data_IF_914601417980
#
_entry.id   IF_914601417980
#
_cell.length_a   1.000
_cell.length_b   1.000
_cell.length_c   1.000
_cell.angle_alpha   90.00
_cell.angle_beta   90.00
_cell.angle_gamma   90.00
#
_symmetry.space_group_name_H-M   'P 1'
#
loop_
_entity.id
_entity.type
_entity.pdbx_description
1 polymer ?
#
# COMPACT_ATOMS: atom_id res chain seq x y z
N UNK A 1 17.82 5.07 -6.83
CA UNK A 1 17.62 4.93 -5.37
C UNK A 1 18.37 4.04 -4.42
N UNK A 2 18.85 4.77 -3.25
CA UNK A 2 19.99 4.45 -2.38
C UNK A 2 19.42 4.62 -1.01
N UNK A 3 19.44 3.40 -0.14
CA UNK A 3 19.29 3.46 0.81
C UNK A 3 20.38 3.29 2.05
N UNK A 4 20.04 3.44 3.05
CA UNK A 4 21.15 2.97 3.97
C UNK A 4 20.13 2.05 4.96
N UNK A 5 20.81 1.22 4.84
CA UNK A 5 20.52 0.01 6.04
C UNK A 5 21.24 0.42 7.68
N UNK A 6 20.21 0.67 8.53
CA UNK A 6 20.17 0.78 9.73
C UNK A 6 20.11 -0.42 10.42
N UNK A 7 21.06 -1.32 11.13
CA UNK A 7 20.12 -2.07 12.21
C UNK A 7 20.43 -2.11 13.96
N UNK A 8 19.40 -1.46 14.62
CA UNK A 8 20.17 -1.10 15.68
C UNK A 8 19.78 -2.28 16.66
N UNK A 9 19.66 -3.72 16.26
CA UNK A 9 19.61 -4.78 16.58
C UNK A 9 19.82 -5.65 15.79
N UNK A 10 20.38 -7.38 16.56
CA UNK A 10 20.84 -8.11 15.70
C UNK A 10 19.87 -9.12 14.69
N UNK A 11 18.70 -8.91 15.49
CA UNK A 11 17.52 -9.80 14.66
C UNK A 11 16.76 -8.50 13.84
N UNK A 12 17.41 -7.01 14.22
CA UNK A 12 16.57 -6.06 13.20
C UNK A 12 16.76 -6.30 11.53
N UNK A 13 16.15 -6.13 11.18
CA UNK A 13 15.67 -6.60 9.52
C UNK A 13 14.69 -5.04 8.82
N UNK A 14 14.92 -5.06 7.92
CA UNK A 14 14.53 -4.27 6.87
C UNK A 14 14.21 -4.89 5.14
N UNK A 15 13.07 -4.89 4.39
CA UNK A 15 12.68 -4.97 3.36
C UNK A 15 12.43 -3.91 2.68
N UNK A 16 13.63 -3.96 1.45
CA UNK A 16 13.41 -2.87 0.97
C UNK A 16 12.92 -3.20 -0.72
N UNK A 17 11.55 -2.65 -1.05
CA UNK A 17 11.18 -2.54 -2.44
C UNK A 17 11.09 -1.86 -3.50
N UNK A 18 11.53 -2.36 -4.58
CA UNK A 18 11.35 -1.38 -5.80
C UNK A 18 10.76 -2.04 -7.04
N UNK A 19 10.30 -1.12 -7.82
CA UNK A 19 9.44 -1.55 -8.89
C UNK A 19 9.49 -1.18 -9.95
N UNK A 20 10.18 -1.71 -11.14
CA UNK A 20 10.89 -1.03 -11.76
C UNK A 20 10.85 -1.79 -13.74
N UNK A 21 11.06 -0.84 -14.46
CA UNK A 21 11.15 -1.73 -16.06
C UNK A 21 12.43 -2.43 -16.40
N UNK A 22 12.87 -3.45 -16.42
CA UNK A 22 13.77 -3.59 -16.60
C UNK A 22 14.72 -3.71 -18.21
N UNK A 23 15.52 -2.68 -18.12
CA UNK A 23 16.03 -2.45 -19.32
C UNK A 23 16.71 -3.20 -20.31
N UNK A 24 16.93 -4.12 -19.76
CA UNK A 24 17.79 -5.26 -20.58
C UNK A 24 17.81 -7.05 -20.19
N UNK A 25 18.61 -7.92 -20.08
CA UNK A 25 18.72 -9.37 -19.99
C UNK A 25 19.10 -8.72 -18.66
N UNK A 26 19.88 -8.37 -17.69
CA UNK A 26 20.46 -8.43 -16.31
C UNK A 26 20.16 -7.36 -15.65
N UNK A 27 19.76 -6.94 -14.21
CA UNK A 27 19.44 -5.99 -13.58
C UNK A 27 20.70 -6.09 -12.38
N UNK A 28 21.52 -5.26 -12.55
CA UNK A 28 22.57 -4.93 -11.73
C UNK A 28 22.33 -4.30 -10.18
N UNK A 29 22.44 -4.83 -8.91
CA UNK A 29 22.30 -4.04 -7.69
C UNK A 29 23.80 -3.61 -7.11
N UNK A 30 23.99 -2.61 -6.38
CA UNK A 30 25.61 -1.42 -5.45
C UNK A 30 25.01 -1.97 -4.63
N UNK A 31 26.16 -2.19 -3.80
CA UNK A 31 26.43 -2.15 -2.28
C UNK A 31 27.25 -1.19 -2.10
N UNK A 32 27.46 -0.30 -1.39
CA UNK A 32 28.52 1.12 -1.07
C UNK A 32 28.72 0.72 0.38
N UNK A 33 30.06 0.90 0.31
CA UNK A 33 30.41 1.22 1.82
C UNK A 33 30.85 2.83 1.96
N UNK A 34 30.05 3.23 3.18
CA UNK A 34 30.02 4.89 3.26
C UNK A 34 30.86 4.44 4.70
N UNK A 35 32.04 4.44 5.28
CA UNK A 35 32.91 4.12 6.32
C UNK A 35 32.04 3.77 7.39
N UNK A 36 30.68 3.24 7.46
CA UNK A 36 29.99 3.20 8.79
C UNK A 36 30.10 1.56 8.94
N UNK A 37 31.01 0.35 8.15
CA UNK A 37 30.82 -0.99 8.47
C UNK A 37 31.16 -2.07 6.77
N UNK A 38 30.97 -2.98 6.77
CA UNK A 38 30.71 -3.70 5.80
C UNK A 38 28.85 -3.62 5.39
N UNK A 39 29.01 -3.74 4.08
CA UNK A 39 27.63 -3.47 3.13
C UNK A 39 26.95 -4.89 2.96
N UNK A 40 25.84 -5.38 3.50
CA UNK A 40 25.73 -6.69 3.14
C UNK A 40 24.22 -6.64 2.91
N UNK A 41 23.77 -8.00 2.38
CA UNK A 41 22.07 -8.17 1.93
C UNK A 41 22.12 -9.71 2.44
N UNK A 42 21.06 -10.26 3.07
CA UNK A 42 20.44 -11.43 3.48
C UNK A 42 19.80 -12.14 2.22
N UNK A 43 18.87 -11.71 1.57
CA UNK A 43 17.88 -11.66 0.22
C UNK A 43 17.81 -10.68 -0.60
N UNK A 44 18.35 -11.31 -1.75
CA UNK A 44 17.41 -10.44 -3.24
C UNK A 44 16.27 -11.51 -3.79
N UNK A 45 15.40 -11.06 -4.12
CA UNK A 45 14.34 -11.41 -4.47
C UNK A 45 13.66 -10.98 -6.07
N UNK A 46 13.39 -11.28 -6.99
CA UNK A 46 13.08 -10.87 -8.38
C UNK A 46 11.55 -11.14 -8.14
N UNK A 47 10.73 -10.58 -8.39
CA UNK A 47 9.32 -10.98 -8.59
C UNK A 47 8.51 -10.40 -10.00
N UNK A 48 8.59 -10.94 -11.07
CA UNK A 48 8.21 -10.76 -12.73
C UNK A 48 6.55 -10.35 -12.34
N UNK A 49 6.18 -9.09 -12.48
CA UNK A 49 5.21 -8.11 -12.84
C UNK A 49 4.19 -8.36 -14.14
N UNK A 50 3.32 -8.50 -14.47
CA UNK A 50 2.51 -7.93 -15.55
C UNK A 50 2.89 -6.44 -15.54
N UNK A 51 3.03 -6.43 -17.02
CA UNK A 51 2.94 -4.86 -17.84
C UNK A 51 2.41 -3.70 -17.27
N UNK A 52 1.09 -4.22 -16.97
CA UNK A 52 -0.05 -3.41 -16.84
C UNK A 52 -0.23 -3.11 -15.65
N UNK A 53 0.61 -3.48 -14.40
CA UNK A 53 0.65 -2.84 -13.03
C UNK A 53 1.45 -1.72 -13.11
N UNK A 54 1.45 -1.30 -11.75
CA UNK A 54 1.96 -0.14 -11.83
C UNK A 54 2.60 1.04 -12.62
N UNK A 55 1.34 1.28 -13.18
CA UNK A 55 1.65 2.78 -14.53
C UNK A 55 2.18 3.75 -14.14
N UNK A 56 2.42 4.09 -12.72
CA UNK A 56 3.38 5.02 -12.75
C UNK A 56 5.48 4.54 -13.13
N UNK A 57 5.64 2.83 -12.76
CA UNK A 57 6.40 2.71 -13.24
C UNK A 57 6.83 2.31 -14.60
N UNK A 58 8.00 2.91 -14.82
CA UNK A 58 8.71 3.22 -16.50
C UNK A 58 9.59 3.33 -16.91
N UNK A 59 10.11 2.86 -18.16
CA UNK A 59 11.69 3.25 -18.33
C UNK A 59 12.22 4.67 -17.71
N UNK A 60 11.51 5.68 -17.56
CA UNK A 60 12.10 6.56 -16.83
C UNK A 60 11.84 6.82 -15.53
N UNK A 61 10.99 5.93 -15.06
CA UNK A 61 10.63 6.22 -13.43
C UNK A 61 10.36 4.96 -12.59
N UNK A 62 10.97 4.50 -11.70
CA UNK A 62 10.94 3.61 -10.84
C UNK A 62 9.93 4.28 -9.58
N UNK A 63 9.35 3.24 -8.78
CA UNK A 63 8.55 3.16 -7.62
C UNK A 63 9.44 2.67 -6.55
N UNK A 64 9.31 3.36 -5.23
CA UNK A 64 9.88 2.70 -3.99
C UNK A 64 8.70 2.55 -2.97
N UNK A 65 8.48 1.26 -2.46
CA UNK A 65 7.94 1.35 -1.68
C UNK A 65 7.74 1.25 -0.56
N UNK A 66 7.14 2.84 0.01
CA UNK A 66 7.08 3.13 1.08
C UNK A 66 6.34 2.22 2.10
N UNK A 67 4.30 2.02 2.35
CA UNK A 67 3.96 1.60 2.93
C UNK A 67 3.02 0.28 1.79
N UNK A 68 2.39 -0.51 2.46
CA UNK A 68 1.62 -1.48 2.16
C UNK A 68 0.76 -2.18 3.13
N UNK A 69 -0.32 -1.49 3.46
CA UNK A 69 -0.82 -1.84 4.67
C UNK A 69 -2.29 -2.84 4.08
N UNK A 70 -2.66 -3.84 5.24
CA UNK A 70 -4.08 -4.46 5.06
C UNK A 70 -4.82 -3.62 6.27
N UNK A 71 -5.46 -3.26 6.06
CA UNK A 71 -6.69 -2.42 6.98
C UNK A 71 -7.79 -3.54 7.33
N UNK A 72 -7.65 -4.12 8.66
CA UNK A 72 -8.80 -4.56 9.48
C UNK A 72 -7.97 -6.15 9.50
N UNK A 73 -6.93 -6.32 8.74
CA UNK A 73 -6.33 -8.01 8.79
C UNK A 73 -5.95 -8.14 10.34
N UNK A 74 -5.70 -9.11 10.71
CA UNK A 74 -5.19 -9.74 11.38
C UNK A 74 -3.71 -10.54 11.45
N UNK A 75 -3.80 -10.44 10.30
CA UNK A 75 -2.00 -11.32 10.12
C UNK A 75 -1.51 -10.78 9.00
N UNK A 76 -0.11 -10.90 8.67
CA UNK A 76 0.71 -10.50 6.66
C UNK A 76 -0.04 -11.63 6.39
N UNK A 77 -0.23 -11.27 5.09
CA UNK A 77 -0.89 -11.40 3.60
C UNK A 77 0.53 -11.36 2.75
N UNK A 78 0.79 -12.66 1.95
CA UNK A 78 2.10 -12.50 0.92
C UNK A 78 1.44 -14.02 -0.03
N UNK A 79 2.70 -14.39 -0.91
CA UNK A 79 2.32 -15.64 -1.40
C UNK A 79 1.51 -16.59 -0.37
N UNK A 80 0.87 -18.07 -0.91
CA UNK A 80 0.16 -17.56 -2.15
C UNK A 80 -1.06 -17.23 -1.96
N UNK A 81 -1.46 -16.26 -1.01
CA UNK A 81 -2.56 -15.45 -1.30
C UNK A 81 -2.34 -14.51 -2.14
N UNK A 82 -1.16 -13.80 -2.55
CA UNK A 82 -0.80 -12.79 -3.43
C UNK A 82 0.23 -13.23 -4.28
N UNK A 83 -0.44 -13.75 -5.99
CA UNK A 83 0.34 -14.47 -6.84
C UNK A 83 2.03 -13.59 -7.05
N UNK A 84 2.00 -12.34 -6.68
CA UNK A 84 3.55 -11.58 -7.05
C UNK A 84 4.32 -11.52 -5.74
N UNK A 85 3.69 -11.84 -4.45
CA UNK A 85 4.10 -12.28 -3.30
C UNK A 85 4.87 -10.82 -3.10
N UNK A 86 4.12 -9.95 -2.89
CA UNK A 86 3.58 -8.49 -2.38
C UNK A 86 3.54 -8.69 -0.75
N UNK A 87 3.86 -8.08 0.30
CA UNK A 87 3.51 -8.28 1.58
C UNK A 87 2.59 -6.92 1.68
N UNK A 88 1.22 -7.62 2.54
CA UNK A 88 0.99 -6.66 2.88
C UNK A 88 0.94 -6.70 4.44
N UNK A 89 1.16 -5.93 5.48
CA UNK A 89 1.30 -5.66 6.79
C UNK A 89 -0.04 -5.45 7.69
N UNK A 90 -0.74 -6.20 8.36
CA UNK A 90 -1.82 -6.25 9.38
C UNK A 90 -1.85 -4.98 9.65
N UNK A 91 -2.59 -3.95 9.69
CA UNK A 91 -3.28 -3.26 10.77
C UNK A 91 -4.98 -2.79 11.45
N UNK A 92 -4.94 -2.88 12.68
CA UNK A 92 -6.27 -3.36 13.32
C UNK A 92 -6.41 -2.33 14.36
N UNK A 93 -5.34 -1.33 14.45
CA UNK A 93 -5.96 0.05 15.59
C UNK A 93 -6.31 0.81 15.20
N UNK A 94 -6.81 1.75 15.97
CA UNK A 94 -7.59 3.30 15.61
C UNK A 94 -9.27 3.48 14.72
N UNK A 95 -9.71 2.06 14.37
CA UNK A 95 -10.97 2.08 13.72
C UNK A 95 -11.30 0.81 13.62
N UNK A 96 -12.41 1.18 13.65
CA UNK A 96 -13.45 -0.34 13.65
C UNK A 96 -12.96 -1.36 12.41
N UNK A 97 -12.81 -2.63 12.48
CA UNK A 97 -12.49 -3.19 11.29
C UNK A 97 -13.70 -4.30 10.87
N UNK A 98 -13.62 -4.91 9.95
CA UNK A 98 -14.72 -5.74 8.90
C UNK A 98 -13.72 -6.70 8.56
N UNK A 99 -14.69 -7.96 8.36
CA UNK A 99 -14.29 -8.94 7.62
C UNK A 99 -15.46 -9.52 6.90
N UNK A 100 -15.37 -10.06 6.19
CA UNK A 100 -16.29 -11.15 5.23
C UNK A 100 -15.34 -12.46 4.76
N UNK A 101 -16.18 -13.48 4.70
CA UNK A 101 -16.05 -14.84 4.28
C UNK A 101 -16.59 -14.50 2.66
N UNK A 102 -17.26 -13.88 2.38
CA UNK A 102 -17.74 -13.99 0.99
C UNK A 102 -16.43 -13.70 -0.22
N UNK A 103 -17.55 -13.98 -1.19
CA UNK A 103 -16.24 -13.59 -2.46
C UNK A 103 -16.39 -12.19 -2.70
N UNK A 104 -15.23 -11.22 -2.77
CA UNK A 104 -15.08 -9.63 -3.35
C UNK A 104 -14.61 -10.18 -4.52
N UNK A 105 -15.62 -9.41 -5.75
CA UNK A 105 -15.09 -8.94 -6.95
C UNK A 105 -14.49 -8.03 -7.08
N UNK A 106 -12.79 -8.21 -7.57
CA UNK A 106 -12.03 -7.24 -8.50
C UNK A 106 -12.24 -6.68 -9.69
N UNK A 107 -12.28 -5.19 -9.61
CA UNK A 107 -12.84 -4.78 -10.63
C UNK A 107 -11.70 -5.23 -12.11
N UNK A 108 -12.36 -5.64 -12.93
CA UNK A 108 -11.41 -5.68 -14.01
C UNK A 108 -10.65 -4.48 -14.61
N UNK A 109 -9.42 -5.00 -14.98
CA UNK A 109 -8.41 -3.84 -15.65
C UNK A 109 -8.07 -3.04 -14.23
N UNK A 110 -7.84 -3.58 -13.20
CA UNK A 110 -7.58 -3.06 -11.75
C UNK A 110 -6.13 -3.38 -12.21
N UNK A 111 -5.03 -1.85 -12.19
CA UNK A 111 -3.79 -2.27 -12.43
C UNK A 111 -2.88 -2.45 -11.27
N UNK A 112 -3.33 -2.69 -10.10
CA UNK A 112 -2.93 -2.80 -9.23
C UNK A 112 -3.20 -4.46 -8.85
N UNK A 113 -3.96 -4.91 -9.63
CA UNK A 113 -4.67 -6.39 -9.11
C UNK A 113 -4.20 -6.84 -7.61
N UNK A 114 -5.39 -6.11 -6.52
CA UNK A 114 -4.86 -6.27 -5.57
C UNK A 114 -5.79 -7.79 -4.95
N UNK A 115 -4.88 -8.54 -4.33
CA UNK A 115 -5.29 -10.04 -3.86
C UNK A 115 -6.96 -9.84 -3.34
N UNK A 116 -8.00 -10.96 -4.06
CA UNK A 116 -9.17 -10.52 -2.92
C UNK A 116 -9.15 -11.05 -1.47
N UNK A 117 -8.01 -11.69 -1.07
CA UNK A 117 -8.08 -11.84 0.11
C UNK A 117 -7.57 -10.64 1.29
N UNK A 118 -6.91 -9.66 0.43
CA UNK A 118 -6.73 -8.81 0.57
C UNK A 118 -7.55 -7.96 0.79
N UNK A 119 -9.22 -7.66 -0.18
CA UNK A 119 -10.06 -7.03 0.06
C UNK A 119 -10.99 -7.84 0.86
N UNK A 120 -11.18 -8.63 1.22
CA UNK A 120 -11.57 -9.06 2.65
C UNK A 120 -11.43 -8.39 3.79
N UNK A 121 -11.18 -7.72 4.23
CA UNK A 121 -10.59 -7.43 5.86
C UNK A 121 -11.02 -5.40 5.02
N UNK A 122 -11.42 -4.52 5.94
CA UNK A 122 -11.06 -2.81 5.56
C UNK A 122 -11.62 -2.60 6.97
N UNK A 123 -10.99 -1.30 7.36
CA UNK A 123 -11.20 -0.23 8.21
C UNK A 123 -12.60 0.49 7.79
N UNK A 124 -13.04 1.12 8.91
CA UNK A 124 -14.22 1.60 8.95
C UNK A 124 -14.46 2.42 10.09
N UNK A 125 -15.14 3.06 10.20
CA UNK A 125 -15.73 4.38 11.42
C UNK A 125 -17.39 3.66 11.81
N UNK A 126 -16.85 4.03 13.49
CA UNK A 126 -17.81 3.90 14.06
C UNK A 126 -19.33 5.11 14.09
N UNK A 127 -18.47 6.12 14.23
CA UNK A 127 -19.34 7.26 13.91
C UNK A 127 -18.37 8.33 12.60
N UNK A 128 -19.57 9.37 12.55
CA UNK A 128 -18.97 10.18 11.25
C UNK A 128 -18.03 11.19 11.65
N UNK A 129 -17.80 11.49 13.10
CA UNK A 129 -16.63 12.15 13.58
C UNK A 129 -15.47 11.25 13.29
N UNK A 130 -15.19 10.12 13.41
CA UNK A 130 -14.36 9.27 13.59
C UNK A 130 -13.71 9.31 12.21
N UNK A 131 -12.14 9.07 12.22
CA UNK A 131 -11.45 8.95 11.12
C UNK A 131 -10.51 7.99 11.29
N UNK A 132 -10.25 7.28 10.10
CA UNK A 132 -9.01 6.59 9.56
C UNK A 132 -7.69 7.04 8.67
N UNK A 133 -6.91 7.33 9.83
CA UNK A 133 -5.44 7.41 9.50
C UNK A 133 -4.88 6.94 8.71
N UNK A 134 -4.08 7.30 7.88
CA UNK A 134 -2.72 6.50 7.22
C UNK A 134 -2.02 7.86 7.16
N UNK A 135 -0.43 7.21 8.00
CA UNK A 135 0.77 8.23 8.15
C UNK A 135 1.66 7.58 7.25
N UNK A 136 2.14 8.75 6.20
CA UNK A 136 3.14 8.26 4.72
C UNK A 136 4.53 8.74 5.69
N UNK A 137 4.98 8.02 6.31
CA UNK A 137 6.71 8.49 6.63
C UNK A 137 7.51 8.82 4.96
N UNK A 138 8.51 9.92 5.25
CA UNK A 138 9.28 10.35 3.69
C UNK A 138 9.60 11.59 3.91
N UNK A 139 10.25 12.27 3.18
CA UNK A 139 10.89 13.63 2.97
C UNK A 139 9.50 14.60 2.54
N UNK A 140 9.51 15.37 2.93
CA UNK A 140 8.39 15.88 2.00
C UNK A 140 8.31 16.85 0.82
N UNK A 141 9.22 16.50 0.22
CA UNK A 141 10.15 16.62 -0.93
C UNK A 141 10.01 15.67 -2.19
N UNK A 142 9.69 14.35 -1.09
CA UNK A 142 9.25 13.20 -2.10
C UNK A 142 8.16 13.20 -2.70
N UNK A 143 7.87 12.76 -4.42
CA UNK A 143 6.77 12.05 -4.88
C UNK A 143 5.84 11.64 -3.88
N UNK A 144 5.00 11.36 -3.66
CA UNK A 144 4.37 10.84 -2.97
C UNK A 144 2.98 9.97 -3.89
N UNK A 145 2.91 8.94 -4.64
CA UNK A 145 2.30 7.93 -4.64
C UNK A 145 0.85 7.43 -4.15
N UNK A 146 -0.11 7.26 -4.05
CA UNK A 146 -1.42 6.85 -2.89
C UNK A 146 -1.76 6.17 -3.22
N UNK A 147 -2.29 4.75 -3.32
CA UNK A 147 -3.28 3.93 -3.76
C UNK A 147 -4.48 3.78 -2.83
N UNK A 148 -5.44 4.12 -2.34
CA UNK A 148 -6.47 3.46 -1.81
C UNK A 148 -7.65 2.05 -2.36
N UNK A 149 -7.58 1.28 -1.53
CA UNK A 149 -8.41 0.21 -1.74
C UNK A 149 -9.79 0.37 -1.45
N UNK A 150 -10.77 -0.11 -1.82
CA UNK A 150 -11.98 0.13 -1.62
C UNK A 150 -12.48 -0.98 -1.93
N UNK A 151 -13.52 -1.94 -0.70
CA UNK A 151 -14.28 -3.08 -0.75
C UNK A 151 -16.05 -2.86 0.17
N UNK A 152 -16.66 -3.00 -0.42
CA UNK A 152 -18.34 -3.08 0.67
C UNK A 152 -18.22 -4.33 1.14
N UNK A 153 -18.43 -4.76 2.15
CA UNK A 153 -18.23 -6.07 3.40
C UNK A 153 -19.16 -6.26 3.39
N UNK A 154 -20.15 -5.04 3.76
CA UNK A 154 -21.80 -4.77 4.59
C UNK A 154 -22.60 -5.05 3.51
N UNK A 155 -23.86 -5.36 3.84
CA UNK A 155 -25.08 -5.63 2.69
C UNK A 155 -25.91 -4.35 2.66
N UNK A 156 -25.63 -3.61 2.02
CA UNK A 156 -26.39 -2.28 1.86
C UNK A 156 -27.96 -2.57 1.57
N UNK A 157 -28.61 -1.44 1.96
CA UNK A 157 -29.84 -1.45 1.68
C UNK A 157 -30.65 -0.98 0.34
N UNK A 158 -31.28 -0.77 -0.23
CA UNK A 158 -31.68 0.02 -1.69
C UNK A 158 -31.61 1.94 -0.93
N UNK A 159 -31.17 2.13 -0.02
CA UNK A 159 -31.26 3.46 -0.04
C UNK A 159 -29.81 3.99 0.72
N UNK A 160 -29.09 2.81 1.22
CA UNK A 160 -28.17 3.32 2.17
C UNK A 160 -27.31 3.89 1.05
N UNK A 161 -26.46 5.03 1.23
CA UNK A 161 -25.14 5.11 0.70
C UNK A 161 -23.53 5.28 1.50
N UNK A 162 -22.47 5.20 0.78
CA UNK A 162 -21.13 5.20 1.44
C UNK A 162 -20.53 6.44 0.56
N UNK A 163 -20.54 7.21 1.50
CA UNK A 163 -19.78 8.90 0.96
C UNK A 163 -18.40 8.97 2.44
N UNK A 164 -17.55 9.24 1.81
CA UNK A 164 -15.91 9.95 2.85
C UNK A 164 -15.53 10.77 2.17
N UNK A 165 -15.05 11.88 3.70
CA UNK A 165 -14.21 13.07 2.71
C UNK A 165 -12.72 12.29 3.14
N UNK A 166 -12.08 12.50 1.81
CA UNK A 166 -10.19 12.07 1.86
C UNK A 166 -9.46 13.34 2.01
N UNK A 167 -8.99 13.30 3.18
CA UNK A 167 -7.87 14.95 3.57
C UNK A 167 -6.50 14.53 3.13
N UNK A 168 -5.60 15.23 2.88
CA UNK A 168 -4.53 14.97 3.54
C UNK A 168 -3.75 16.15 4.32
N UNK A 169 -3.16 16.05 4.91
CA UNK A 169 -2.25 16.69 5.87
C UNK A 169 -0.99 16.32 6.15
N UNK A 170 -0.21 17.63 5.75
CA UNK A 170 1.19 17.68 6.26
C UNK A 170 1.41 18.29 8.11
N UNK A 171 2.36 17.23 8.54
CA UNK A 171 2.30 17.69 9.70
C UNK A 171 3.18 19.03 10.25
N UNK A 172 3.19 19.80 9.44
CA UNK A 172 3.90 21.22 9.06
C UNK A 172 2.72 22.56 8.91
N UNK A 173 1.79 21.77 8.22
CA UNK A 173 1.20 22.95 7.87
C UNK A 173 -0.43 23.12 8.32
N UNK A 174 -0.31 22.52 9.63
CA UNK A 174 -1.41 22.75 10.66
C UNK A 174 -2.96 22.38 10.35
N UNK A 175 -3.43 21.97 9.04
CA UNK A 175 -4.81 21.89 8.82
C UNK A 175 -5.15 20.83 7.61
N UNK A 176 -5.92 20.24 7.95
CA UNK A 176 -5.77 18.92 6.70
C UNK A 176 -6.17 19.43 5.20
N UNK A 177 -5.91 19.61 4.43
CA UNK A 177 -6.56 19.77 3.13
C UNK A 177 -7.40 18.80 2.46
N UNK A 178 -8.75 18.94 1.87
CA UNK A 178 -9.61 18.28 1.15
C UNK A 178 -8.98 18.25 -0.06
N UNK A 179 -9.05 16.19 -0.14
CA UNK A 179 -8.70 16.19 -1.74
C UNK A 179 -9.86 16.07 -2.62
N UNK A 180 -10.61 14.70 -1.65
CA UNK A 180 -11.58 14.45 -2.58
C UNK A 180 -13.05 14.52 -1.06
N UNK A 181 -14.58 15.24 -1.81
CA UNK A 181 -15.01 15.47 -0.83
C UNK A 181 -16.27 14.43 -1.33
N UNK A 182 -17.40 14.16 -0.35
CA UNK A 182 -18.52 13.12 -0.83
C UNK A 182 -18.07 12.26 -1.82
N UNK A 183 -16.82 11.33 -1.83
CA UNK A 183 -16.18 10.93 -2.53
C UNK A 183 -16.97 9.18 -1.84
N UNK A 184 -17.52 8.74 -3.00
CA UNK A 184 -17.91 7.91 -3.13
C UNK A 184 -17.55 6.47 -4.47
N UNK A 185 -17.17 5.12 -3.94
CA UNK A 185 -16.03 4.38 -4.41
C UNK A 185 -17.26 4.00 -5.78
N UNK A 186 -16.96 3.70 -6.92
CA UNK A 186 -17.00 4.33 -8.38
C UNK A 186 -18.45 2.95 -8.57
N UNK A 187 -17.79 1.71 -7.71
CA UNK A 187 -18.62 0.60 -7.88
C UNK A 187 -19.81 0.87 -7.03
N UNK A 188 -20.80 1.75 -6.56
CA UNK A 188 -21.49 1.90 -5.74
C UNK A 188 -22.45 2.99 -6.10
N UNK A 189 -22.15 3.88 -7.57
CA UNK A 189 -22.66 4.74 -8.05
C UNK A 189 -23.82 4.23 -8.89
N UNK A 190 -24.43 3.07 -9.17
CA UNK A 190 -25.02 2.47 -10.21
C UNK A 190 -26.72 2.28 -9.69
#
# INVERSE_FOLDING_TARGET
FWTSVSLTSPNGGGTEEIITVAQGESIWFCLVNTGLGTPFVSTLELRPLLHSMYPLANLSQSLVRQDRWNYGASSQLRYPNDPYDRIWFPVVQGFKTLNSTREVRTKEGDPFLTPPSVMRTAATTGNLTDHVNMEVAGNPDDRVYVVLHFAELEQLMSNDTRRMDIYYEQADQGSPRLLYGNYSPPFLEA
#
